data_IF_252736148516
#
_entry.id   IF_252736148516
#
_cell.length_a   1.000
_cell.length_b   1.000
_cell.length_c   1.000
_cell.angle_alpha   90.00
_cell.angle_beta   90.00
_cell.angle_gamma   90.00
#
_symmetry.space_group_name_H-M   'P 1'
#
loop_
_entity.id
_entity.type
_entity.pdbx_description
1 polymer ?
#
# COMPACT_ATOMS: atom_id res chain seq x y z
N UNK A 1 -14.02 -21.15 -4.10
CA UNK A 1 -14.12 -19.67 -4.54
C UNK A 1 -13.21 -18.88 -4.25
N UNK A 2 -12.75 -17.92 -4.42
CA UNK A 2 -11.15 -17.43 -4.02
C UNK A 2 -11.82 -16.04 -3.32
N UNK A 3 -10.71 -15.70 -2.46
CA UNK A 3 -11.02 -14.63 -1.62
C UNK A 3 -10.25 -12.94 -1.78
N UNK A 4 -10.69 -12.28 -1.47
CA UNK A 4 -10.24 -10.88 -1.56
C UNK A 4 -10.60 -9.99 -0.51
N UNK A 5 -9.67 -9.09 -0.21
CA UNK A 5 -9.91 -8.07 0.95
C UNK A 5 -8.74 -7.22 0.90
N UNK A 6 -9.37 -5.66 1.39
CA UNK A 6 -8.31 -4.79 1.79
C UNK A 6 -7.17 -4.91 2.82
N UNK A 7 -6.54 -5.03 1.91
CA UNK A 7 -4.63 -5.25 2.83
C UNK A 7 -4.18 -3.96 3.32
N UNK A 8 -4.01 -3.33 2.53
CA UNK A 8 -3.08 -1.87 2.97
C UNK A 8 -3.82 -1.09 2.41
N UNK A 9 -3.50 0.28 3.13
CA UNK A 9 -3.62 1.83 2.53
C UNK A 9 -2.04 2.34 2.40
N UNK A 10 -1.62 2.59 1.00
CA UNK A 10 0.15 2.64 0.77
C UNK A 10 -0.26 4.29 0.26
N UNK A 11 0.44 4.98 0.96
CA UNK A 11 0.85 6.65 1.06
C UNK A 11 2.15 6.81 0.27
N UNK A 12 2.68 7.31 -1.16
CA UNK A 12 3.56 7.29 -1.86
C UNK A 12 4.03 8.46 -1.62
N UNK A 13 5.32 8.66 -1.03
CA UNK A 13 5.66 10.18 -1.15
C UNK A 13 6.85 10.00 -1.37
N UNK A 14 7.17 11.72 -2.06
CA UNK A 14 8.65 12.30 -2.71
C UNK A 14 9.58 12.68 -1.68
N UNK A 15 10.49 11.93 -1.17
CA UNK A 15 11.10 12.47 0.43
C UNK A 15 12.37 12.02 0.54
N UNK A 16 13.11 12.73 0.80
CA UNK A 16 14.44 12.12 1.39
C UNK A 16 14.37 11.67 3.05
N UNK A 17 13.39 11.96 3.70
CA UNK A 17 13.33 11.56 4.62
C UNK A 17 11.85 11.05 5.13
N UNK A 18 11.95 9.40 5.03
CA UNK A 18 10.96 8.87 5.41
C UNK A 18 10.06 8.84 6.69
N UNK A 19 11.06 8.96 7.50
CA UNK A 19 10.55 9.05 9.13
C UNK A 19 9.91 10.26 9.10
N UNK A 20 9.99 11.29 8.74
CA UNK A 20 9.47 12.66 8.65
C UNK A 20 8.23 12.81 8.35
N UNK A 21 8.01 12.09 7.10
CA UNK A 21 7.13 11.44 6.57
C UNK A 21 5.72 10.49 7.24
N UNK A 22 6.22 9.19 7.67
CA UNK A 22 5.62 8.62 9.15
C UNK A 22 5.12 9.21 10.15
N UNK A 23 5.81 10.28 10.94
CA UNK A 23 5.51 11.22 11.61
C UNK A 23 4.76 12.09 11.44
N UNK A 24 4.60 13.01 10.20
CA UNK A 24 3.20 12.88 9.64
C UNK A 24 2.13 12.07 10.10
N UNK A 25 2.13 11.47 9.36
CA UNK A 25 1.28 10.22 9.43
C UNK A 25 0.53 9.86 10.29
N UNK A 26 1.59 9.48 11.32
CA UNK A 26 1.51 8.66 12.60
C UNK A 26 0.65 10.37 13.49
N UNK A 27 1.28 11.56 13.67
CA UNK A 27 0.63 12.21 13.72
C UNK A 27 -1.36 12.62 13.56
N UNK A 28 -1.12 12.34 12.47
CA UNK A 28 -2.71 12.53 11.29
C UNK A 28 -3.97 11.43 11.76
N UNK A 29 -2.86 10.37 12.37
CA UNK A 29 -3.89 9.01 11.84
C UNK A 29 -3.73 8.59 13.36
N UNK A 30 -3.29 8.71 14.37
CA UNK A 30 -3.27 8.41 15.51
C UNK A 30 -2.42 7.12 15.72
N UNK A 31 -1.87 6.25 15.26
CA UNK A 31 -0.85 5.40 14.76
C UNK A 31 0.76 5.28 14.87
N UNK A 32 1.57 4.83 16.18
CA UNK A 32 2.89 4.71 16.55
C UNK A 32 3.84 4.35 15.35
N UNK A 33 4.84 5.65 14.68
CA UNK A 33 5.76 5.12 14.15
C UNK A 33 6.76 3.94 15.06
N UNK A 34 6.55 2.68 14.20
CA UNK A 34 7.69 1.65 15.04
C UNK A 34 8.91 2.55 15.41
N UNK A 35 9.34 1.93 16.58
CA UNK A 35 10.60 2.26 17.16
C UNK A 35 12.07 1.95 16.24
N UNK A 36 12.16 0.82 15.67
CA UNK A 36 12.94 0.41 14.84
C UNK A 36 12.73 1.21 13.13
N UNK A 37 11.60 2.24 12.98
CA UNK A 37 11.78 2.51 11.76
C UNK A 37 13.02 3.70 11.70
N UNK A 38 13.14 3.52 9.94
CA UNK A 38 14.48 4.40 9.89
C UNK A 38 14.41 4.68 8.21
N UNK A 39 15.33 5.47 7.80
CA UNK A 39 14.69 6.73 6.22
C UNK A 39 15.52 5.74 5.10
N UNK A 40 16.40 4.74 5.41
CA UNK A 40 16.94 4.16 4.52
C UNK A 40 16.16 3.46 3.72
N UNK A 41 14.86 2.62 4.27
CA UNK A 41 14.19 1.60 3.42
C UNK A 41 13.51 2.29 2.92
N UNK A 42 12.73 1.94 1.83
CA UNK A 42 12.04 2.14 0.84
C UNK A 42 10.37 2.20 1.77
N UNK A 43 9.84 1.67 2.56
CA UNK A 43 8.81 2.08 3.19
C UNK A 43 8.87 1.82 4.65
N UNK A 44 7.72 2.86 5.54
CA UNK A 44 7.41 2.15 7.11
C UNK A 44 5.98 2.02 7.29
N UNK A 45 5.86 0.94 8.17
CA UNK A 45 4.55 0.50 8.26
C UNK A 45 4.23 1.05 9.47
N UNK A 46 2.89 1.68 9.57
CA UNK A 46 2.62 2.01 11.11
C UNK A 46 2.33 1.22 11.73
N UNK A 47 2.29 1.42 13.26
CA UNK A 47 1.89 0.40 14.50
C UNK A 47 0.59 0.46 14.52
N UNK A 48 -0.34 0.25 13.37
CA UNK A 48 -1.70 0.02 13.47
C UNK A 48 -2.66 -1.47 14.25
N UNK A 49 -3.43 -1.41 15.22
CA UNK A 49 -3.83 -2.81 15.55
C UNK A 49 -4.30 -3.30 15.02
N UNK A 50 -3.85 -5.00 14.89
CA UNK A 50 -4.28 -5.94 14.34
C UNK A 50 -5.70 -6.22 13.79
N UNK A 51 -5.95 -6.41 12.79
CA UNK A 51 -7.15 -6.43 12.45
C UNK A 51 -7.77 -5.45 11.73
N UNK A 52 -6.85 -4.53 11.57
CA UNK A 52 -7.34 -3.25 11.03
C UNK A 52 -6.88 -3.23 9.61
N UNK A 53 -7.19 -2.34 8.52
CA UNK A 53 -6.29 -2.22 7.44
C UNK A 53 -4.95 -1.02 7.72
N UNK A 54 -3.81 -2.16 7.18
CA UNK A 54 -2.34 -1.29 7.82
C UNK A 54 -2.19 -0.46 7.00
N UNK A 55 -1.71 1.00 7.31
CA UNK A 55 -0.71 2.11 7.14
C UNK A 55 0.70 2.21 6.55
N UNK A 56 0.62 1.98 4.88
CA UNK A 56 1.90 1.99 4.63
C UNK A 56 2.51 3.32 4.10
N UNK A 57 3.93 3.90 4.72
CA UNK A 57 4.50 5.30 3.77
C UNK A 57 5.43 4.24 2.71
N UNK A 58 5.50 5.22 1.76
CA UNK A 58 6.11 4.52 0.95
C UNK A 58 7.13 5.53 0.11
N UNK A 59 8.33 5.28 0.01
CA UNK A 59 9.11 6.12 -0.79
C UNK A 59 9.24 5.75 -2.39
N UNK A 60 8.86 6.80 -3.12
CA UNK A 60 8.48 6.53 -4.35
C UNK A 60 9.59 7.62 -5.02
N UNK A 61 9.91 7.32 -6.56
CA UNK A 61 10.04 8.23 -7.51
C UNK A 61 9.52 9.14 -8.12
N UNK A 62 8.60 8.83 -8.21
CA UNK A 62 7.39 9.45 -9.07
C UNK A 62 6.57 10.51 -8.14
N UNK A 63 5.51 10.92 -8.69
CA UNK A 63 4.35 11.85 -8.35
C UNK A 63 3.59 10.93 -6.60
N UNK A 64 3.86 11.67 -6.38
CA UNK A 64 2.81 10.83 -4.65
C UNK A 64 1.67 11.00 -5.24
N UNK A 65 1.39 10.22 -4.46
CA UNK A 65 -0.20 9.15 -4.77
C UNK A 65 -0.55 7.92 -3.48
N UNK A 66 -2.02 7.59 -2.68
CA UNK A 66 -2.34 6.55 -2.63
C UNK A 66 -2.78 5.83 -3.59
N UNK A 67 -2.30 4.18 -3.13
CA UNK A 67 -2.85 3.40 -3.49
C UNK A 67 -3.18 2.35 -2.26
N UNK A 68 -4.46 1.31 -3.05
CA UNK A 68 -4.84 0.31 -2.41
C UNK A 68 -3.92 -0.91 -2.38
N UNK A 69 -3.97 -1.65 -1.59
CA UNK A 69 -3.52 -3.11 -1.75
C UNK A 69 -4.55 -4.19 -1.52
N UNK A 70 -4.63 -4.90 -2.77
CA UNK A 70 -5.82 -6.03 -2.35
C UNK A 70 -4.97 -7.34 -2.08
N UNK A 71 -5.55 -8.00 -0.86
CA UNK A 71 -5.08 -9.19 -0.53
C UNK A 71 -5.53 -10.18 -0.89
N UNK A 72 -5.12 -11.06 -1.50
CA UNK A 72 -6.30 -12.32 -2.37
C UNK A 72 -5.12 -13.52 -2.11
N UNK A 73 -6.42 -14.64 -2.68
CA UNK A 73 -5.52 -15.75 -2.13
C UNK A 73 -5.46 -16.55 -3.64
N UNK A 74 -6.02 -15.61 -4.89
CA UNK A 74 -5.43 -16.39 -6.10
C UNK A 74 -5.31 -14.94 -7.10
N UNK A 75 -4.39 -14.59 -7.55
CA UNK A 75 -4.28 -13.13 -8.11
C UNK A 75 -4.22 -13.95 -9.60
N UNK A 76 -4.51 -14.62 -10.23
CA UNK A 76 -5.49 -14.99 -11.73
C UNK A 76 -7.01 -14.28 -11.96
N UNK A 77 -7.71 -15.07 -10.91
CA UNK A 77 -8.87 -14.75 -10.50
C UNK A 77 -9.33 -13.72 -9.51
N UNK A 78 -8.40 -12.80 -8.73
CA UNK A 78 -8.73 -11.24 -9.11
C UNK A 78 -8.56 -10.72 -9.67
N UNK A 79 -7.14 -10.59 -10.70
CA UNK A 79 -7.34 -10.37 -11.71
C UNK A 79 -8.26 -10.15 -13.10
N UNK A 80 -8.88 -11.43 -12.98
CA UNK A 80 -10.07 -11.68 -14.10
C UNK A 80 -11.15 -10.85 -13.66
N UNK A 81 -11.84 -10.95 -11.93
CA UNK A 81 -12.41 -10.31 -11.77
C UNK A 81 -12.49 -9.04 -11.46
N UNK A 82 -11.48 -8.12 -11.32
CA UNK A 82 -11.14 -6.70 -11.19
C UNK A 82 -11.35 -6.42 -13.05
N UNK A 83 -11.13 -6.81 -13.69
CA UNK A 83 -10.70 -6.64 -14.79
C UNK A 83 -12.23 -6.55 -15.96
N UNK A 84 -13.50 -7.42 -15.35
CA UNK A 84 -14.85 -7.76 -15.49
C UNK A 84 -15.31 -6.58 -14.80
N UNK A 85 -15.01 -5.81 -13.46
CA UNK A 85 -15.37 -4.58 -13.17
C UNK A 85 -14.86 -3.41 -13.68
N UNK A 86 -13.82 -3.31 -14.75
CA UNK A 86 -13.65 -2.41 -15.53
C UNK A 86 -12.01 -1.43 -14.96
N UNK A 87 -11.58 -2.25 -14.71
CA UNK A 87 -10.09 -2.43 -14.12
C UNK A 87 -9.25 -2.84 -15.44
N UNK A 88 -8.07 -2.11 -15.38
CA UNK A 88 -7.15 -2.55 -16.25
C UNK A 88 -5.50 -3.17 -16.08
N UNK A 89 -5.12 -4.13 -16.46
CA UNK A 89 -3.46 -3.95 -15.90
C UNK A 89 -2.60 -3.05 -16.36
N UNK A 90 -1.82 -2.32 -15.59
CA UNK A 90 -0.94 -1.63 -15.46
C UNK A 90 0.39 -2.16 -16.05
N UNK A 91 1.20 -3.06 -14.65
CA UNK A 91 1.97 -3.96 -14.88
C UNK A 91 1.73 -5.16 -14.14
N UNK A 92 2.77 -5.81 -15.01
CA UNK A 92 3.00 -7.57 -13.38
C UNK A 92 4.08 -7.64 -13.18
N UNK A 93 4.43 -7.71 -12.32
CA UNK A 93 5.35 -8.08 -10.79
C UNK A 93 5.46 -9.60 -10.70
N UNK A 94 6.31 -9.94 -10.03
CA UNK A 94 6.65 -11.14 -9.83
C UNK A 94 5.51 -11.26 -8.07
N UNK A 95 4.41 -11.76 -8.42
CA UNK A 95 3.86 -11.93 -6.89
C UNK A 95 2.81 -10.61 -6.87
N UNK A 96 2.65 -9.78 -7.72
CA UNK A 96 1.77 -8.90 -7.71
C UNK A 96 1.35 -8.71 -9.27
N UNK A 97 0.36 -7.62 -9.13
CA UNK A 97 0.01 -7.38 -10.55
C UNK A 97 -0.68 -5.72 -9.90
N UNK A 98 0.34 -4.31 -10.53
CA UNK A 98 -0.62 -3.31 -10.64
C UNK A 98 -1.72 -3.02 -11.87
N UNK A 99 -3.04 -2.44 -11.39
CA UNK A 99 -4.07 -1.81 -12.10
C UNK A 99 -4.53 -0.48 -11.77
N UNK A 100 -5.46 -0.54 -13.15
CA UNK A 100 -5.82 1.24 -12.60
C UNK A 100 -7.11 1.05 -12.92
N UNK A 101 -7.88 1.69 -12.12
CA UNK A 101 -9.76 1.99 -11.88
C UNK A 101 -10.13 2.47 -12.96
N UNK A 102 -11.17 2.15 -13.30
CA UNK A 102 -12.10 2.46 -14.43
C UNK A 102 -12.13 3.96 -14.48
#
# INVERSE_FOLDING_TARGET
MHKSRLGNIVIDCRTDDLVSEARFWSDVLGYPVPEDADSTGRFIQLATPPGEVQVIIQKVGHEPRAHLDIERDSITLEVARLERLGARIVSRHDGWVVMQAP
#
